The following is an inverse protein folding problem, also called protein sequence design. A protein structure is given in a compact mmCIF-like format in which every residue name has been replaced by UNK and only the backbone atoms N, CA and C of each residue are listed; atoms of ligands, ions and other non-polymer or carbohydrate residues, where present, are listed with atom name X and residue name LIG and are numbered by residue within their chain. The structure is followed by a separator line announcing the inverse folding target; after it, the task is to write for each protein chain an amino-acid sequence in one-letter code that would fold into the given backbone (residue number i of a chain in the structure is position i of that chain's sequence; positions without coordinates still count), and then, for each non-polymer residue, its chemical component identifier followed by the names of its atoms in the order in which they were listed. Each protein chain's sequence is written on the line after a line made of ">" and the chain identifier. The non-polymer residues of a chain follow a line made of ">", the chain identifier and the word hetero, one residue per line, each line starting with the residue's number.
data_IF_083918733166
#
_entry.id   IF_083918733166
#
_cell.length_a   1.000
_cell.length_b   1.000
_cell.length_c   1.000
_cell.angle_alpha   90.00
_cell.angle_beta   90.00
_cell.angle_gamma   90.00
#
_symmetry.space_group_name_H-M   'P 1'
#
loop_
_entity.id
_entity.type
_entity.pdbx_description
1 polymer ?
#
# COMPACT_ATOMS: atom_id res chain seq x y z
N UNK A 1 11.10 -21.03 2.37
CA UNK A 1 9.40 -19.79 2.61
C UNK A 1 9.88 -19.51 4.04
N UNK A 2 10.01 -18.50 4.16
CA UNK A 2 10.10 -17.91 5.36
C UNK A 2 8.97 -18.29 7.10
N UNK A 3 8.88 -18.30 8.00
CA UNK A 3 8.05 -18.91 8.52
C UNK A 3 7.10 -17.73 8.82
N UNK A 4 7.21 -16.56 8.34
CA UNK A 4 6.24 -15.29 8.63
C UNK A 4 5.40 -15.54 7.22
N UNK A 5 5.62 -16.01 6.24
CA UNK A 5 5.40 -15.95 4.64
C UNK A 5 4.55 -16.69 4.91
N UNK A 6 4.81 -18.25 5.55
CA UNK A 6 4.03 -19.30 5.59
C UNK A 6 2.65 -19.24 6.61
N UNK A 7 3.16 -18.30 7.69
CA UNK A 7 1.64 -17.75 8.59
C UNK A 7 1.21 -16.68 8.13
N UNK A 8 1.27 -16.18 7.49
CA UNK A 8 0.58 -14.83 6.42
C UNK A 8 0.00 -16.01 5.38
N UNK A 9 0.37 -16.68 5.03
CA UNK A 9 -0.43 -18.01 4.21
C UNK A 9 -1.63 -18.40 4.77
N UNK A 10 -1.02 -18.78 5.82
CA UNK A 10 -2.28 -20.14 6.59
C UNK A 10 -3.15 -18.71 7.00
N UNK A 11 -3.41 -17.71 7.17
CA UNK A 11 -4.34 -16.11 7.63
C UNK A 11 -4.68 -16.47 6.57
N UNK A 12 -3.86 -15.90 5.27
CA UNK A 12 -4.78 -15.73 4.44
C UNK A 12 -5.82 -16.60 3.41
N UNK A 13 -5.57 -18.07 3.57
CA UNK A 13 -6.14 -18.80 3.32
C UNK A 13 -7.52 -19.13 4.74
N UNK A 14 -7.83 -19.05 6.25
CA UNK A 14 -8.39 -18.88 6.61
C UNK A 14 -9.53 -17.80 6.45
N UNK A 15 -8.69 -16.66 6.20
CA UNK A 15 -10.18 -15.41 6.28
C UNK A 15 -10.56 -15.58 4.63
N UNK A 16 -9.70 -16.28 3.36
CA UNK A 16 -10.19 -16.47 2.45
C UNK A 16 -11.72 -17.62 2.53
N UNK A 17 -11.31 -18.78 3.33
CA UNK A 17 -12.53 -19.57 3.79
C UNK A 17 -13.58 -18.88 4.57
N UNK A 18 -13.41 -18.13 5.47
CA UNK A 18 -14.61 -17.45 6.12
C UNK A 18 -15.32 -16.13 5.16
N UNK A 19 -14.62 -15.84 4.23
CA UNK A 19 -15.00 -15.10 3.08
C UNK A 19 -16.28 -15.61 2.22
N UNK A 20 -15.57 -16.71 1.87
CA UNK A 20 -16.28 -17.19 1.06
C UNK A 20 -18.24 -17.97 1.34
N UNK A 21 -17.59 -17.97 2.72
CA UNK A 21 -18.75 -18.35 3.41
C UNK A 21 -19.75 -17.63 3.55
N UNK A 22 -19.43 -16.21 3.62
CA UNK A 22 -20.53 -15.14 3.64
C UNK A 22 -20.86 -14.24 2.69
N UNK A 23 -21.86 -13.60 3.04
CA UNK A 23 -22.88 -13.28 2.06
C UNK A 23 -22.59 -11.89 2.40
N UNK A 24 -21.91 -10.82 3.38
CA UNK A 24 -21.47 -9.74 3.40
C UNK A 24 -20.95 -9.26 2.29
N UNK A 25 -21.21 -7.39 2.16
CA UNK A 25 -20.74 -6.45 1.52
C UNK A 25 -19.47 -6.63 2.06
N UNK A 26 -18.13 -7.30 1.23
CA UNK A 26 -16.94 -6.92 1.98
C UNK A 26 -16.34 -5.60 1.18
N UNK A 27 -16.32 -4.57 2.33
CA UNK A 27 -15.57 -3.51 2.02
C UNK A 27 -14.60 -3.53 3.39
N UNK A 28 -13.73 -2.27 3.29
CA UNK A 28 -12.90 -1.95 4.27
C UNK A 28 -14.00 -2.12 5.80
N UNK A 29 -14.93 -1.39 5.67
CA UNK A 29 -15.26 -1.04 6.80
C UNK A 29 -16.61 -2.21 7.70
N UNK A 30 -16.67 -3.24 6.32
CA UNK A 30 -17.60 -4.49 7.19
C UNK A 30 -16.53 -5.27 7.63
N UNK A 31 -15.19 -5.38 7.58
CA UNK A 31 -14.25 -6.04 7.97
C UNK A 31 -14.39 -6.35 9.61
N UNK A 32 -13.90 -7.45 10.20
CA UNK A 32 -13.92 -7.60 11.85
C UNK A 32 -12.34 -7.31 12.06
N UNK A 33 -12.20 -6.93 13.13
CA UNK A 33 -10.59 -6.16 13.50
C UNK A 33 -10.10 -7.21 13.42
N UNK A 34 -9.97 -8.38 13.67
CA UNK A 34 -9.29 -9.74 13.45
C UNK A 34 -8.39 -9.79 11.67
N UNK A 35 -9.69 -9.39 10.98
CA UNK A 35 -9.89 -9.75 9.38
C UNK A 35 -8.61 -7.95 8.95
N UNK A 36 -8.91 -7.28 9.35
CA UNK A 36 -8.68 -5.65 8.97
C UNK A 36 -6.91 -5.80 9.59
N UNK A 37 -6.66 -6.14 10.97
CA UNK A 37 -5.49 -6.42 11.61
C UNK A 37 -4.12 -7.01 10.54
N UNK A 38 -4.77 -8.17 10.08
CA UNK A 38 -3.92 -9.23 9.53
C UNK A 38 -4.13 -8.71 7.90
N UNK A 39 -5.23 -8.12 7.12
CA UNK A 39 -5.11 -6.98 5.88
C UNK A 39 -3.64 -6.46 5.83
N UNK A 40 -3.56 -5.73 7.85
CA UNK A 40 -2.47 -4.39 7.75
C UNK A 40 -1.57 -5.45 7.55
N UNK A 41 -1.19 -6.34 7.93
CA UNK A 41 0.09 -6.96 8.35
C UNK A 41 0.92 -7.57 6.44
N UNK A 42 -0.44 -7.66 5.91
CA UNK A 42 -0.14 -8.67 4.89
C UNK A 42 0.12 -7.28 3.55
N UNK A 43 -0.26 -6.13 3.97
CA UNK A 43 0.45 -4.82 2.96
C UNK A 43 1.33 -4.61 3.44
N UNK A 44 1.73 -4.43 4.54
CA UNK A 44 2.87 -3.41 5.47
C UNK A 44 3.99 -4.50 4.59
N UNK A 45 3.71 -6.27 5.10
CA UNK A 45 4.82 -6.55 4.21
C UNK A 45 5.41 -6.73 2.95
N UNK A 46 4.06 -6.89 1.82
CA UNK A 46 4.24 -6.80 0.32
C UNK A 46 4.90 -5.40 0.17
N UNK A 47 4.48 -4.43 0.79
CA UNK A 47 4.89 -2.97 0.52
C UNK A 47 6.55 -3.27 0.80
N UNK A 48 6.98 -3.93 1.96
CA UNK A 48 8.32 -3.62 1.60
C UNK A 48 8.98 -4.92 1.12
N UNK A 49 8.60 -5.47 0.11
CA UNK A 49 9.33 -7.06 -0.31
C UNK A 49 8.79 -7.26 -1.55
N UNK A 50 7.65 -7.23 -2.12
CA UNK A 50 7.40 -7.24 -3.60
C UNK A 50 6.88 -5.63 -4.22
N UNK A 51 6.21 -5.23 -4.07
CA UNK A 51 6.30 -3.72 -3.99
C UNK A 51 7.47 -3.19 -4.77
N UNK A 52 8.16 -2.93 -3.83
CA UNK A 52 9.82 -2.32 -4.22
C UNK A 52 10.29 -3.42 -5.85
N UNK A 53 10.00 -4.41 -5.88
CA UNK A 53 10.67 -5.35 -7.09
C UNK A 53 9.70 -4.97 -8.32
N UNK A 54 8.31 -4.78 -8.19
CA UNK A 54 7.36 -4.37 -9.24
C UNK A 54 7.73 -2.89 -9.92
N UNK A 55 7.90 -1.58 -8.70
CA UNK A 55 8.05 -0.74 -9.30
C UNK A 55 9.27 -0.48 -10.28
N UNK A 56 10.10 -0.90 -9.67
CA UNK A 56 11.75 -1.22 -10.31
C UNK A 56 11.48 -1.47 -11.69
N UNK A 57 10.26 -2.18 -12.14
CA UNK A 57 10.57 -2.65 -13.99
C UNK A 57 9.02 -2.05 -14.13
N UNK A 58 8.31 -0.79 -13.50
CA UNK A 58 7.37 -0.48 -14.27
C UNK A 58 8.00 1.14 -14.71
N UNK A 59 8.06 0.67 -16.13
CA UNK A 59 8.23 2.20 -17.05
C UNK A 59 7.60 3.45 -17.03
N UNK A 60 6.53 3.24 -16.51
CA UNK A 60 5.37 4.49 -16.17
C UNK A 60 5.84 5.27 -14.99
N UNK A 61 6.28 4.29 -13.96
CA UNK A 61 6.75 4.48 -12.68
C UNK A 61 7.94 5.42 -12.48
N UNK A 62 8.93 4.72 -13.11
CA UNK A 62 10.00 5.32 -13.21
C UNK A 62 10.15 6.35 -13.73
N UNK A 63 9.37 6.82 -15.28
CA UNK A 63 9.34 8.43 -16.10
C UNK A 63 8.55 9.14 -14.53
N UNK A 64 7.47 8.94 -14.10
CA UNK A 64 7.13 9.65 -13.11
C UNK A 64 8.11 10.12 -11.90
N UNK A 65 8.88 9.20 -11.49
CA UNK A 65 9.62 9.79 -10.48
C UNK A 65 11.10 9.97 -10.94
N UNK A 66 11.11 9.91 -12.38
CA UNK A 66 12.41 10.91 -12.64
C UNK A 66 11.92 12.39 -13.07
N UNK A 67 10.56 12.61 -12.79
CA UNK A 67 9.69 13.59 -13.55
C UNK A 67 9.71 14.90 -11.82
N UNK A 68 9.49 13.52 -10.71
CA UNK A 68 9.10 14.22 -9.33
C UNK A 68 10.59 14.35 -9.05
N UNK A 69 11.84 13.83 -9.22
CA UNK A 69 13.65 13.77 -9.24
C UNK A 69 13.62 15.98 -9.35
N UNK A 70 13.64 15.77 -10.58
CA UNK A 70 13.53 16.96 -11.54
C UNK A 70 13.18 18.24 -10.79
N UNK A 71 11.68 17.82 -10.46
CA UNK A 71 10.89 18.82 -9.88
C UNK A 71 11.71 19.31 -8.50
N UNK A 72 11.84 18.17 -7.83
CA UNK A 72 12.81 18.40 -6.22
C UNK A 72 14.12 19.20 -6.28
N UNK A 73 14.87 18.60 -7.71
CA UNK A 73 15.99 19.57 -8.09
C UNK A 73 15.98 21.08 -8.03
N UNK A 74 15.12 21.60 -9.05
CA UNK A 74 14.56 22.80 -8.65
C UNK A 74 14.04 23.61 -7.63
N UNK A 75 13.64 22.98 -6.67
CA UNK A 75 13.49 23.42 -5.17
C UNK A 75 14.41 23.22 -4.07
N UNK A 76 15.51 22.79 -4.41
CA UNK A 76 17.12 22.79 -4.44
C UNK A 76 17.63 24.09 -4.87
N UNK A 77 17.38 24.50 -5.62
CA UNK A 77 17.85 25.48 -6.45
C UNK A 77 17.54 27.31 -5.84
N UNK A 78 16.42 26.80 -5.70
CA UNK A 78 15.77 28.07 -4.72
C UNK A 78 16.91 28.41 -3.32
N UNK A 79 16.65 29.96 -2.92
CA UNK A 79 17.57 30.43 -2.06
C UNK A 79 16.85 31.14 -0.72
N UNK A 80 16.30 29.18 -0.22
CA UNK A 80 15.23 29.49 0.76
C UNK A 80 16.51 30.15 2.22
N UNK A 81 15.06 30.36 3.31
CA UNK A 81 15.78 30.22 4.02
C UNK A 81 15.65 29.16 5.10
N UNK A 82 16.43 29.19 6.22
CA UNK A 82 16.34 27.58 7.00
C UNK A 82 15.45 27.47 7.88
N UNK A 83 14.10 28.56 7.91
CA UNK A 83 12.73 28.25 8.60
C UNK A 83 11.80 27.96 7.03
N UNK A 84 11.56 28.67 5.41
CA UNK A 84 11.52 27.85 4.34
C UNK A 84 11.42 26.64 3.97
N UNK A 85 12.72 26.18 4.72
CA UNK A 85 13.24 24.90 4.35
C UNK A 85 12.36 23.87 5.16
N UNK A 86 12.49 23.99 6.40
CA UNK A 86 11.61 23.24 7.20
C UNK A 86 10.13 23.06 6.67
N UNK A 87 9.71 23.98 6.18
CA UNK A 87 8.32 24.38 5.96
C UNK A 87 8.10 23.58 4.82
N UNK A 88 9.14 23.58 3.89
CA UNK A 88 9.08 22.45 2.59
C UNK A 88 9.39 21.38 2.49
N UNK A 89 10.29 20.85 3.49
CA UNK A 89 10.28 19.60 4.37
C UNK A 89 9.26 18.99 5.01
N UNK A 90 8.98 20.02 5.55
CA UNK A 90 7.50 19.26 6.35
C UNK A 90 6.21 18.85 5.26
N UNK A 91 6.15 19.41 4.45
CA UNK A 91 4.96 19.12 3.16
C UNK A 91 5.63 18.36 2.58
N UNK A 92 6.62 18.28 1.86
CA UNK A 92 7.31 16.96 1.53
C UNK A 92 6.65 15.56 1.90
N UNK A 93 7.29 15.66 3.87
CA UNK A 93 6.99 14.25 4.15
C UNK A 93 5.59 14.28 4.78
N UNK A 94 5.40 15.02 5.09
CA UNK A 94 3.53 15.33 5.32
C UNK A 94 2.59 14.59 3.46
N UNK A 95 3.23 14.79 2.70
CA UNK A 95 2.60 14.04 1.12
C UNK A 95 3.32 12.79 1.06
N UNK A 96 4.51 12.62 1.94
CA UNK A 96 4.86 11.06 1.36
C UNK A 96 4.08 10.66 2.56
N UNK A 97 4.13 10.61 3.33
CA UNK A 97 2.55 9.87 4.58
C UNK A 97 1.61 9.67 4.01
N UNK A 98 1.03 10.51 3.67
CA UNK A 98 -0.28 10.14 2.91
C UNK A 98 -0.21 9.55 1.86
N UNK A 99 1.05 9.34 1.20
CA UNK A 99 1.14 8.96 0.24
C UNK A 99 1.02 7.20 0.24
N UNK A 100 1.86 6.85 1.31
CA UNK A 100 2.22 5.64 1.99
C UNK A 100 0.81 5.23 2.62
N UNK A 101 -0.09 6.06 2.96
CA UNK A 101 -1.56 5.39 3.93
C UNK A 101 -2.15 4.80 2.36
N UNK A 102 -2.15 6.01 1.75
CA UNK A 102 -3.24 5.62 0.21
C UNK A 102 -2.27 4.52 -0.87
N UNK A 103 -1.09 4.36 -0.21
CA UNK A 103 -0.94 3.33 -1.25
C UNK A 103 -1.36 1.56 -0.36
N UNK A 104 -1.19 1.58 1.17
CA UNK A 104 -1.85 0.65 1.92
C UNK A 104 -3.25 0.23 2.23
N UNK A 105 -4.18 1.62 1.85
CA UNK A 105 -5.76 1.42 1.80
C UNK A 105 -5.80 0.60 0.42
N UNK A 106 -4.84 0.86 -0.42
CA UNK A 106 -5.22 0.28 -1.75
C UNK A 106 -4.94 -0.90 -2.20
N UNK A 107 -3.84 -1.30 -1.72
CA UNK A 107 -3.68 -2.46 -1.67
C UNK A 107 -4.28 -4.00 -0.67
N UNK A 108 -4.90 -3.23 0.18
CA UNK A 108 -5.94 -4.12 1.38
C UNK A 108 -7.26 -4.25 0.25
N UNK A 109 -8.12 -2.56 -0.06
CA UNK A 109 -8.95 -3.00 -1.24
C UNK A 109 -9.01 -3.81 -2.13
N UNK A 110 -7.71 -3.95 -2.79
CA UNK A 110 -7.72 -4.91 -3.83
C UNK A 110 -7.90 -6.31 -3.79
N UNK A 111 -6.91 -6.21 -2.50
CA UNK A 111 -7.43 -8.00 -1.82
C UNK A 111 -8.87 -8.43 -1.65
N UNK A 112 -9.56 -7.36 -1.03
CA UNK A 112 -10.72 -7.20 -1.23
C UNK A 112 -12.18 -7.63 -2.02
N UNK A 113 -11.41 -6.74 -3.08
CA UNK A 113 -12.15 -7.02 -4.56
C UNK A 113 -12.05 -8.29 -5.09
N UNK A 114 -10.48 -8.96 -5.44
CA UNK A 114 -9.90 -9.83 -6.04
C UNK A 114 -10.67 -11.38 -5.37
N UNK A 115 -10.79 -11.22 -3.74
CA UNK A 115 -11.73 -12.12 -3.08
C UNK A 115 -13.38 -11.76 -3.86
N UNK A 116 -13.78 -10.83 -3.62
CA UNK A 116 -15.15 -10.79 -4.14
C UNK A 116 -15.15 -11.19 -5.61
N UNK A 117 -14.49 -11.32 -6.63
CA UNK A 117 -14.52 -11.35 -7.79
C UNK A 117 -14.36 -13.02 -7.83
N UNK A 118 -13.49 -13.78 -7.10
CA UNK A 118 -13.57 -14.97 -6.78
C UNK A 118 -14.62 -15.68 -6.76
N UNK A 119 -15.34 -15.11 -5.37
CA UNK A 119 -16.36 -15.61 -5.10
C UNK A 119 -17.70 -15.70 -5.91
N UNK A 120 -17.54 -14.59 -6.85
CA UNK A 120 -18.66 -14.72 -7.92
C UNK A 120 -18.61 -15.96 -8.89
N UNK A 121 -17.31 -15.64 -9.13
CA UNK A 121 -17.04 -16.68 -10.35
C UNK A 121 -16.59 -18.55 -10.04
N UNK A 122 -16.64 -18.99 -8.22
CA UNK A 122 -17.01 -19.72 -8.05
C UNK A 122 -18.79 -20.41 -7.83
#
# INVERSE_FOLDING_TARGET
>A
MSNKEQKLRNNLYKILTEYLLHDSKNTLHSLKASQESFLDQLAAFRMETTLPIAIKHDVKYQKAQKKCNKANEKIQDLNLTPQQWDTVDAAITAENISSIEYIRIAYKQGIIDAFSILRETL
#
